data_IF_867387960454
#
_entry.id   IF_867387960454
#
_cell.length_a   1.000
_cell.length_b   1.000
_cell.length_c   1.000
_cell.angle_alpha   90.00
_cell.angle_beta   90.00
_cell.angle_gamma   90.00
#
_symmetry.space_group_name_H-M   'P 1'
#
loop_
_entity.id
_entity.type
_entity.pdbx_description
1 polymer ?
#
# COMPACT_ATOMS: atom_id res chain seq x y z
N UNK A 1 -57.51 -41.56 19.29
CA UNK A 1 -57.09 -40.30 18.80
C UNK A 1 -55.74 -40.23 19.29
N UNK A 2 -54.85 -40.29 18.47
CA UNK A 2 -53.79 -40.02 18.63
C UNK A 2 -53.12 -38.51 18.99
N UNK A 3 -52.36 -37.93 20.05
CA UNK A 3 -52.17 -36.52 20.67
C UNK A 3 -50.75 -36.33 19.51
N UNK A 4 -50.58 -35.38 19.18
CA UNK A 4 -49.62 -35.03 18.14
C UNK A 4 -48.97 -34.26 19.08
N UNK A 5 -47.54 -34.18 19.78
CA UNK A 5 -47.02 -33.10 20.60
C UNK A 5 -46.23 -32.42 19.32
N UNK A 6 -46.74 -31.29 19.29
CA UNK A 6 -45.86 -30.24 18.78
C UNK A 6 -44.44 -29.59 19.31
N UNK A 7 -43.56 -29.99 19.13
CA UNK A 7 -41.96 -29.56 19.56
C UNK A 7 -42.05 -28.71 18.94
N UNK A 8 -41.76 -27.43 19.51
CA UNK A 8 -41.71 -25.85 18.92
C UNK A 8 -40.12 -25.70 19.79
N UNK A 9 -39.13 -26.52 18.72
CA UNK A 9 -37.60 -25.47 18.53
C UNK A 9 -37.67 -23.99 18.77
N UNK A 10 -37.38 -23.46 19.99
CA UNK A 10 -36.91 -22.06 20.22
C UNK A 10 -35.85 -22.05 20.09
N UNK A 11 -35.13 -21.60 18.48
CA UNK A 11 -33.85 -21.34 18.32
C UNK A 11 -34.01 -19.55 18.95
N UNK A 12 -32.33 -20.81 20.52
CA UNK A 12 -32.22 -19.45 21.34
C UNK A 12 -30.89 -18.53 20.80
N UNK A 13 -31.09 -17.90 20.01
CA UNK A 13 -30.29 -16.71 19.54
C UNK A 13 -29.36 -15.99 20.20
N UNK A 14 -27.86 -16.37 20.48
CA UNK A 14 -27.30 -15.99 21.58
C UNK A 14 -26.65 -14.64 20.71
N UNK A 15 -26.54 -13.35 21.34
CA UNK A 15 -26.25 -12.30 20.58
C UNK A 15 -24.44 -12.80 20.42
N UNK A 16 -24.19 -12.85 18.93
CA UNK A 16 -22.75 -12.96 19.05
C UNK A 16 -22.07 -11.69 19.36
N UNK A 17 -21.24 -12.34 20.75
CA UNK A 17 -20.40 -11.20 21.72
C UNK A 17 -18.83 -10.43 20.96
N UNK A 18 -19.58 -10.40 19.19
CA UNK A 18 -18.32 -9.61 18.31
C UNK A 18 -19.04 -8.83 17.82
N UNK A 19 -18.45 -6.89 17.68
CA UNK A 19 -19.28 -5.99 17.25
C UNK A 19 -18.31 -6.42 15.56
N UNK A 20 -19.49 -6.23 14.67
CA UNK A 20 -19.16 -6.18 13.28
C UNK A 20 -17.60 -5.89 12.89
N UNK A 21 -17.34 -6.11 11.88
CA UNK A 21 -16.13 -5.48 11.70
C UNK A 21 -16.31 -4.15 10.70
N UNK A 22 -15.73 -2.88 11.23
CA UNK A 22 -15.67 -1.42 10.38
C UNK A 22 -14.64 -1.76 9.70
N UNK A 23 -14.58 -1.25 8.27
CA UNK A 23 -13.60 -0.49 7.31
C UNK A 23 -13.62 0.68 6.99
N UNK A 24 -12.51 1.19 6.78
CA UNK A 24 -13.23 2.34 5.85
C UNK A 24 -11.71 2.73 5.09
N UNK A 25 -11.57 3.34 3.77
CA UNK A 25 -10.54 4.10 3.06
C UNK A 25 -10.01 4.97 2.50
N UNK A 26 -9.07 5.85 2.61
CA UNK A 26 -9.15 7.05 2.01
C UNK A 26 -7.39 7.86 1.47
N UNK A 27 -7.33 8.93 0.97
CA UNK A 27 -6.63 8.57 0.12
C UNK A 27 -5.99 10.19 0.27
N UNK A 28 -4.68 10.79 0.37
CA UNK A 28 -4.11 12.10 0.12
C UNK A 28 -3.02 12.28 -0.67
N UNK A 29 -3.30 13.55 -1.49
CA UNK A 29 -1.97 13.76 -2.62
C UNK A 29 -0.66 14.22 -1.59
N UNK A 30 0.24 13.64 -1.75
CA UNK A 30 1.60 13.76 -0.60
C UNK A 30 2.70 14.72 -2.09
N UNK A 31 2.43 15.02 -3.20
CA UNK A 31 2.96 15.41 -4.24
C UNK A 31 4.01 16.57 -3.62
N UNK A 32 5.18 16.72 -3.49
CA UNK A 32 5.83 18.22 -3.15
C UNK A 32 5.99 19.48 -4.35
N UNK A 33 6.55 20.44 -4.21
CA UNK A 33 7.01 21.40 -5.40
C UNK A 33 7.90 20.55 -6.19
N UNK A 34 7.77 21.26 -7.26
CA UNK A 34 8.99 20.93 -8.44
C UNK A 34 10.37 21.48 -7.49
N UNK A 35 11.42 20.92 -8.09
CA UNK A 35 12.88 20.65 -6.91
C UNK A 35 13.10 20.92 -5.92
N UNK A 36 12.03 19.71 -5.15
CA UNK A 36 11.78 18.90 -3.82
C UNK A 36 12.75 17.81 -4.00
N UNK A 37 14.17 17.46 -3.26
CA UNK A 37 14.83 16.21 -3.67
C UNK A 37 14.07 15.19 -3.90
N UNK A 38 14.53 14.28 -4.44
CA UNK A 38 13.78 13.03 -5.17
C UNK A 38 14.73 12.12 -4.22
N UNK A 39 14.39 11.11 -4.16
CA UNK A 39 14.81 9.49 -3.20
C UNK A 39 14.92 8.37 -4.04
N UNK A 40 16.24 7.85 -3.92
CA UNK A 40 16.20 6.46 -4.44
C UNK A 40 17.96 5.99 -5.21
N UNK A 41 18.18 6.65 -6.66
CA UNK A 41 18.53 6.52 -7.42
C UNK A 41 19.99 7.48 -6.90
N UNK A 42 21.19 7.23 -6.56
CA UNK A 42 22.40 7.74 -5.94
C UNK A 42 23.53 8.30 -7.62
N UNK A 43 22.90 7.95 -8.60
CA UNK A 43 23.58 9.69 -9.56
C UNK A 43 22.73 10.66 -9.63
N UNK A 44 21.25 11.05 -8.88
CA UNK A 44 20.74 12.24 -8.83
C UNK A 44 21.83 12.67 -7.85
N UNK A 45 22.77 12.49 -7.14
CA UNK A 45 23.45 13.44 -6.13
C UNK A 45 22.70 14.10 -5.20
N UNK A 46 21.42 14.04 -4.47
CA UNK A 46 20.12 14.57 -4.33
C UNK A 46 19.61 15.79 -4.73
N UNK A 47 19.86 15.75 -6.47
CA UNK A 47 18.95 16.61 -6.88
C UNK A 47 17.52 16.54 -7.05
N UNK A 48 16.81 18.09 -7.37
CA UNK A 48 15.37 18.06 -6.83
C UNK A 48 14.87 17.35 -8.19
N UNK A 49 13.37 16.88 -8.33
CA UNK A 49 12.29 16.88 -9.48
C UNK A 49 12.51 18.04 -10.19
N UNK A 50 12.17 17.72 -11.60
CA UNK A 50 12.58 18.33 -12.67
C UNK A 50 10.74 18.87 -13.25
N UNK A 51 10.00 17.96 -12.69
CA UNK A 51 8.51 18.21 -13.53
C UNK A 51 7.76 16.83 -12.39
N UNK A 52 6.39 16.76 -12.72
CA UNK A 52 5.34 15.57 -12.22
C UNK A 52 5.08 14.91 -13.50
N UNK A 53 5.04 13.55 -13.41
CA UNK A 53 4.39 12.70 -14.72
C UNK A 53 2.86 12.33 -14.01
N UNK A 54 3.16 11.88 -13.15
CA UNK A 54 1.69 11.90 -11.92
C UNK A 54 1.86 11.74 -10.54
N UNK A 55 0.30 11.76 -10.04
CA UNK A 55 0.68 12.54 -8.34
C UNK A 55 1.41 11.31 -7.17
N UNK A 56 1.62 11.51 -6.44
CA UNK A 56 2.40 10.47 -5.47
C UNK A 56 1.17 10.85 -4.78
N UNK A 57 0.65 9.50 -3.83
CA UNK A 57 -0.47 8.95 -3.02
C UNK A 57 0.47 8.62 -1.68
N UNK A 58 -0.15 9.02 -0.51
CA UNK A 58 -0.77 7.95 0.48
C UNK A 58 -2.22 7.74 0.22
N UNK A 59 -2.15 6.33 0.85
CA UNK A 59 -3.57 5.78 0.70
C UNK A 59 -3.47 4.53 2.31
N UNK A 60 -4.46 5.03 3.28
CA UNK A 60 -4.45 4.19 4.08
C UNK A 60 -6.13 3.54 4.01
N UNK A 61 -6.09 2.35 4.52
CA UNK A 61 -6.85 1.47 5.32
C UNK A 61 -6.90 0.82 7.05
N UNK A 62 -8.55 1.41 7.41
CA UNK A 62 -8.62 1.31 8.27
C UNK A 62 -9.42 0.19 8.93
N UNK A 63 -9.24 -0.85 10.07
CA UNK A 63 -10.02 -1.67 9.96
C UNK A 63 -10.12 -2.12 11.86
N UNK A 64 -11.62 -2.58 11.96
CA UNK A 64 -11.79 -2.34 13.50
C UNK A 64 -12.82 -3.89 13.46
N UNK A 65 -12.38 -4.65 14.50
CA UNK A 65 -13.20 -5.64 14.86
C UNK A 65 -13.97 -5.86 16.04
N UNK A 66 -14.01 -4.69 16.79
CA UNK A 66 -14.64 -3.75 18.02
C UNK A 66 -13.73 -4.72 19.22
N UNK A 67 -12.69 -4.71 18.93
CA UNK A 67 -11.48 -5.06 19.86
C UNK A 67 -10.16 -4.96 19.44
N UNK A 68 -10.18 -5.09 18.25
CA UNK A 68 -8.23 -4.61 17.80
C UNK A 68 -8.64 -3.15 16.70
N UNK A 69 -7.84 -2.28 16.48
CA UNK A 69 -8.10 -1.53 14.97
C UNK A 69 -6.86 -1.08 14.73
N UNK A 70 -6.97 -1.01 13.81
CA UNK A 70 -5.48 -1.26 12.85
C UNK A 70 -6.18 0.24 11.47
N UNK A 71 -4.36 0.46 11.39
CA UNK A 71 -4.25 1.03 10.06
C UNK A 71 -3.19 0.36 9.35
N UNK A 72 -3.43 0.34 8.35
CA UNK A 72 -2.67 -0.33 7.57
C UNK A 72 -2.30 1.35 6.01
N UNK A 73 -0.79 1.46 6.17
CA UNK A 73 -0.95 3.02 5.30
C UNK A 73 0.59 2.64 4.23
N UNK A 74 -0.19 2.80 3.40
CA UNK A 74 1.04 3.08 1.74
C UNK A 74 0.92 4.41 1.31
N UNK A 75 2.51 4.37 0.98
CA UNK A 75 2.56 5.47 0.34
C UNK A 75 3.73 5.41 -1.00
N UNK A 76 3.31 6.01 -1.83
CA UNK A 76 4.28 6.56 -3.03
C UNK A 76 5.51 7.10 -2.68
N UNK A 77 6.52 6.33 -2.01
CA UNK A 77 7.73 6.75 -1.48
C UNK A 77 9.13 5.77 -1.44
N UNK A 78 10.48 6.29 -1.46
CA UNK A 78 10.86 4.98 -1.48
C UNK A 78 10.96 4.19 -0.33
N UNK A 79 10.98 4.89 0.92
CA UNK A 79 10.94 4.25 2.07
C UNK A 79 10.59 5.13 3.23
N UNK A 80 10.15 4.67 4.68
CA UNK A 80 9.09 5.25 5.72
C UNK A 80 10.89 5.30 6.77
N UNK A 81 11.07 6.85 6.46
CA UNK A 81 12.50 6.56 7.42
C UNK A 81 11.87 7.19 8.88
N UNK A 82 12.50 7.05 9.97
CA UNK A 82 12.42 7.15 11.26
C UNK A 82 12.05 8.58 11.64
N UNK A 83 12.35 9.33 10.77
CA UNK A 83 11.84 11.14 11.12
C UNK A 83 10.32 11.29 10.89
N UNK A 84 10.02 10.73 9.65
CA UNK A 84 8.71 10.69 9.01
C UNK A 84 7.43 9.70 9.80
N UNK A 85 8.05 8.64 9.91
CA UNK A 85 7.78 7.98 11.54
C UNK A 85 7.03 8.20 12.42
N UNK A 86 8.51 8.96 13.02
CA UNK A 86 7.83 9.41 14.15
C UNK A 86 6.71 10.92 13.81
N UNK A 87 7.32 11.32 12.92
CA UNK A 87 6.24 12.44 12.95
C UNK A 87 4.88 12.00 12.32
N UNK A 88 4.46 11.42 11.56
CA UNK A 88 3.13 10.51 11.24
C UNK A 88 2.66 10.28 12.45
N UNK A 89 3.24 9.58 13.24
CA UNK A 89 2.79 9.17 14.70
C UNK A 89 2.54 10.06 15.75
N UNK A 90 3.04 10.87 15.55
CA UNK A 90 2.83 12.39 16.50
C UNK A 90 1.48 13.08 15.83
N UNK A 91 1.48 13.15 14.74
CA UNK A 91 -0.02 13.51 14.46
C UNK A 91 -0.87 12.76 13.80
N UNK A 92 -1.13 11.02 14.17
CA UNK A 92 -1.86 10.40 13.96
C UNK A 92 -3.08 10.62 14.72
N UNK A 93 -4.06 10.38 14.71
CA UNK A 93 -5.52 10.54 15.44
C UNK A 93 -5.22 9.17 16.35
N UNK A 94 -5.89 9.78 17.52
CA UNK A 94 -5.62 8.93 18.65
C UNK A 94 -7.29 7.72 18.71
N UNK A 95 -6.78 7.11 17.61
CA UNK A 95 -8.18 5.57 17.18
C UNK A 95 -7.34 4.62 17.57
N UNK A 96 -5.70 4.32 17.54
CA UNK A 96 -5.62 3.05 17.40
C UNK A 96 -4.03 3.42 18.24
N UNK A 97 -3.57 2.31 18.97
CA UNK A 97 -2.16 2.44 19.50
C UNK A 97 -1.10 2.84 18.50
N UNK A 98 0.31 2.67 18.93
CA UNK A 98 0.79 3.28 17.73
C UNK A 98 1.67 2.16 17.24
N UNK A 99 1.62 1.07 17.71
CA UNK A 99 2.13 -0.13 17.39
C UNK A 99 0.95 -0.98 16.66
N UNK A 100 0.14 -0.29 15.97
CA UNK A 100 -1.19 -0.95 15.22
C UNK A 100 -1.10 -0.56 13.71
N UNK A 101 -0.18 1.04 14.00
CA UNK A 101 -0.45 1.69 12.89
C UNK A 101 0.71 0.81 11.71
N UNK A 102 0.42 0.32 10.82
CA UNK A 102 1.35 -0.15 9.93
C UNK A 102 1.82 0.90 8.65
N UNK A 103 3.02 1.61 8.38
CA UNK A 103 3.39 2.09 7.96
C UNK A 103 4.34 1.56 6.63
N UNK A 104 4.11 1.69 5.21
CA UNK A 104 4.79 0.73 4.17
C UNK A 104 5.00 2.03 3.07
N UNK A 105 6.13 1.91 2.29
CA UNK A 105 6.25 2.65 0.93
C UNK A 105 6.34 1.57 -0.25
N UNK A 106 5.69 2.16 -1.19
CA UNK A 106 5.70 1.05 -2.58
C UNK A 106 7.30 1.14 -2.88
N UNK A 107 8.29 1.79 -2.61
CA UNK A 107 9.48 1.92 -2.87
C UNK A 107 10.31 2.86 -4.20
N UNK A 108 9.32 3.08 -4.72
CA UNK A 108 9.32 4.15 -6.13
C UNK A 108 10.07 5.22 -6.05
N UNK A 109 11.38 4.85 -6.52
CA UNK A 109 13.23 5.87 -6.79
C UNK A 109 12.19 7.26 -7.29
N UNK A 110 11.09 7.58 -7.77
CA UNK A 110 10.68 8.51 -8.53
C UNK A 110 9.48 9.67 -6.94
N UNK A 111 9.78 9.20 -6.06
CA UNK A 111 9.61 9.97 -4.99
C UNK A 111 10.47 10.91 -4.32
N UNK A 112 9.78 11.51 -3.64
CA UNK A 112 10.24 12.75 -2.85
C UNK A 112 11.03 11.78 -1.44
N UNK A 113 12.51 12.97 -1.54
CA UNK A 113 13.30 12.73 -0.59
C UNK A 113 13.32 13.93 0.47
N UNK A 114 14.23 14.17 0.84
CA UNK A 114 14.75 15.61 1.83
C UNK A 114 13.85 15.38 2.98
N UNK A 115 13.53 14.29 3.65
CA UNK A 115 12.76 13.83 5.12
C UNK A 115 13.84 13.50 5.81
N UNK A 116 15.15 13.40 5.61
CA UNK A 116 16.34 12.41 6.90
C UNK A 116 16.95 13.44 7.29
N UNK A 117 17.80 13.54 7.95
CA UNK A 117 18.85 14.17 8.88
C UNK A 117 20.42 13.61 9.27
N UNK A 118 19.82 12.05 8.22
CA UNK A 118 21.33 11.39 8.59
C UNK A 118 22.17 12.01 7.21
N UNK A 119 23.09 12.23 7.38
CA UNK A 119 24.37 12.58 6.70
C UNK A 119 24.21 11.44 5.89
N UNK A 120 24.59 10.31 5.84
CA UNK A 120 25.05 9.54 4.41
C UNK A 120 24.33 9.47 3.57
N UNK A 121 22.96 9.10 3.90
CA UNK A 121 21.08 8.98 3.39
C UNK A 121 21.12 10.30 2.14
N UNK A 122 21.98 11.06 2.56
CA UNK A 122 21.44 12.55 2.06
C UNK A 122 22.06 12.81 0.83
N UNK A 123 23.02 11.68 0.33
CA UNK A 123 23.47 11.32 -0.94
C UNK A 123 22.37 11.27 -2.24
N UNK A 124 21.60 10.56 -1.21
CA UNK A 124 20.80 9.68 -2.23
C UNK A 124 19.60 10.51 -2.40
N UNK A 125 19.00 11.21 -1.12
CA UNK A 125 17.98 11.51 -0.83
C UNK A 125 17.61 13.04 -0.77
N UNK A 126 19.26 13.79 -0.91
CA UNK A 126 19.44 15.32 -1.12
C UNK A 126 18.96 16.22 0.44
N UNK A 127 18.87 16.83 0.32
CA UNK A 127 19.34 17.73 1.34
C UNK A 127 17.80 18.21 2.51
N UNK A 128 18.23 17.75 3.72
CA UNK A 128 16.84 17.66 4.22
C UNK A 128 15.99 19.25 4.63
N UNK A 129 15.28 18.96 4.41
CA UNK A 129 13.74 19.86 3.87
C UNK A 129 12.77 19.57 4.98
N UNK A 130 12.65 20.42 6.13
CA UNK A 130 11.56 20.04 7.45
C UNK A 130 10.21 20.02 6.91
N UNK A 131 9.78 21.10 6.14
CA UNK A 131 8.99 21.60 5.51
C UNK A 131 8.08 20.14 4.96
N UNK A 132 9.01 19.72 3.86
CA UNK A 132 9.11 18.75 3.13
C UNK A 132 8.14 17.35 3.73
N UNK A 133 9.19 16.56 5.16
CA UNK A 133 9.00 16.18 6.12
C UNK A 133 7.35 16.41 6.41
N UNK A 134 7.16 17.64 6.98
CA UNK A 134 5.81 18.10 7.69
C UNK A 134 4.44 18.14 6.68
N UNK A 135 4.82 18.35 5.52
CA UNK A 135 3.57 18.35 4.33
C UNK A 135 3.17 17.14 4.43
N UNK A 136 4.14 16.15 3.96
CA UNK A 136 4.53 14.32 3.69
C UNK A 136 3.49 14.02 5.13
N UNK A 137 3.73 14.01 6.32
CA UNK A 137 3.39 14.04 7.68
C UNK A 137 1.74 14.16 7.82
N UNK A 138 1.66 15.19 7.38
CA UNK A 138 0.09 15.63 7.13
C UNK A 138 -0.78 15.29 6.32
N UNK A 139 -0.47 14.60 5.08
CA UNK A 139 -1.00 14.11 3.88
C UNK A 139 -1.26 12.54 4.18
N UNK A 140 -0.62 12.17 4.89
CA UNK A 140 -0.53 10.72 5.43
C UNK A 140 -1.56 10.62 6.46
N UNK A 141 -1.82 11.23 8.02
CA UNK A 141 -2.96 11.56 8.52
C UNK A 141 -4.34 12.16 7.85
N UNK A 142 -3.97 12.69 7.22
CA UNK A 142 -5.25 13.03 6.26
C UNK A 142 -6.00 11.97 5.75
N UNK A 143 -4.98 10.95 4.90
CA UNK A 143 -5.78 9.79 4.38
C UNK A 143 -6.10 8.92 5.51
N UNK A 144 -5.48 8.75 6.38
CA UNK A 144 -5.71 7.74 8.20
C UNK A 144 -7.26 8.58 8.42
N UNK A 145 -7.20 9.95 8.47
CA UNK A 145 -8.53 10.62 8.68
C UNK A 145 -9.28 10.20 8.24
N UNK A 146 -9.80 10.20 6.70
CA UNK A 146 -10.86 10.43 5.67
C UNK A 146 -10.86 8.75 5.70
N UNK A 147 -9.78 7.60 5.74
CA UNK A 147 -10.05 6.07 5.84
C UNK A 147 -11.05 6.16 7.38
N UNK A 148 -10.88 6.60 8.16
CA UNK A 148 -11.89 6.11 9.55
C UNK A 148 -13.14 7.02 9.45
N UNK A 149 -13.29 8.36 8.46
CA UNK A 149 -14.37 8.81 8.35
C UNK A 149 -15.32 8.34 7.64
N UNK A 150 -14.81 7.77 6.87
CA UNK A 150 -15.66 6.45 5.91
C UNK A 150 -15.79 5.45 6.14
N UNK A 151 -15.64 5.28 7.03
CA UNK A 151 -15.78 3.36 8.02
C UNK A 151 -17.25 3.06 8.13
N UNK A 152 -17.46 1.69 7.74
CA UNK A 152 -18.85 1.27 7.25
C UNK A 152 -18.64 -0.12 7.61
N UNK A 153 -19.38 -0.90 8.13
CA UNK A 153 -19.39 -2.37 7.95
C UNK A 153 -18.99 -3.25 7.02
N UNK A 154 -18.20 -4.13 7.39
CA UNK A 154 -17.16 -4.68 6.29
C UNK A 154 -16.74 -6.49 6.39
N UNK A 155 -17.00 -6.76 5.33
CA UNK A 155 -15.77 -8.14 5.09
C UNK A 155 -14.64 -7.64 4.85
N UNK A 156 -13.89 -8.85 4.93
CA UNK A 156 -12.36 -8.92 4.41
C UNK A 156 -12.15 -10.19 4.13
N UNK A 157 -11.58 -10.70 3.06
CA UNK A 157 -10.98 -12.04 2.55
C UNK A 157 -9.55 -11.63 1.60
N UNK A 158 -8.81 -12.85 1.54
CA UNK A 158 -7.68 -13.21 0.83
C UNK A 158 -7.74 -14.10 -0.22
N UNK A 159 -7.23 -13.99 -1.14
CA UNK A 159 -6.19 -14.62 -2.21
C UNK A 159 -5.49 -14.52 -2.64
N UNK A 160 -4.95 -15.61 -3.62
CA UNK A 160 -3.15 -15.22 -4.02
C UNK A 160 -3.57 -15.75 -5.55
N UNK A 161 -2.89 -14.94 -6.49
CA UNK A 161 -2.57 -15.57 -7.78
C UNK A 161 -0.91 -15.89 -7.94
N UNK A 162 -0.61 -16.78 -9.13
CA UNK A 162 0.27 -16.55 -9.62
C UNK A 162 0.69 -15.94 -10.83
N UNK A 163 1.54 -15.16 -11.09
CA UNK A 163 2.15 -14.14 -12.09
C UNK A 163 2.81 -14.73 -13.13
N UNK A 164 3.05 -14.25 -14.34
CA UNK A 164 4.01 -14.81 -15.62
C UNK A 164 4.64 -13.66 -16.24
N UNK A 165 5.74 -13.19 -16.03
CA UNK A 165 6.46 -12.20 -16.75
C UNK A 165 6.36 -10.82 -16.30
N UNK A 166 5.86 -10.84 -14.79
CA UNK A 166 5.78 -9.44 -14.04
C UNK A 166 6.43 -8.96 -13.27
N UNK A 167 7.53 -10.05 -13.31
CA UNK A 167 8.94 -9.37 -12.27
C UNK A 167 9.57 -10.15 -12.82
N UNK A 168 11.25 -9.91 -13.15
CA UNK A 168 12.30 -10.41 -13.17
C UNK A 168 13.41 -10.53 -12.01
N UNK A 169 14.47 -11.20 -12.10
CA UNK A 169 15.72 -11.26 -11.14
C UNK A 169 16.67 -10.71 -11.78
N UNK A 170 17.29 -9.38 -11.10
CA UNK A 170 18.01 -8.21 -12.06
C UNK A 170 19.60 -8.60 -11.34
N UNK A 171 19.73 -9.66 -10.50
CA UNK A 171 21.24 -9.54 -10.21
C UNK A 171 21.56 -11.35 -10.95
N UNK A 172 21.12 -12.22 -11.28
CA UNK A 172 21.01 -13.07 -11.82
C UNK A 172 20.26 -13.94 -13.27
N UNK A 173 20.65 -13.72 -13.87
CA UNK A 173 20.33 -14.10 -15.19
C UNK A 173 19.26 -15.64 -15.44
N UNK A 174 18.40 -16.00 -15.09
CA UNK A 174 17.53 -17.22 -14.89
C UNK A 174 17.34 -17.71 -13.08
N UNK A 175 17.70 -16.44 -12.60
CA UNK A 175 17.69 -16.43 -10.84
C UNK A 175 16.18 -16.41 -10.08
N UNK A 176 15.77 -17.09 -9.32
CA UNK A 176 14.24 -16.92 -8.43
C UNK A 176 13.77 -15.59 -8.71
N UNK A 177 12.37 -16.03 -9.10
CA UNK A 177 11.45 -15.06 -8.95
C UNK A 177 10.49 -15.79 -8.35
N UNK A 178 9.80 -14.35 -7.62
CA UNK A 178 8.47 -14.53 -6.78
C UNK A 178 7.48 -14.07 -7.48
N UNK A 179 6.91 -15.26 -8.06
CA UNK A 179 5.57 -15.38 -9.25
C UNK A 179 4.26 -14.91 -8.13
N UNK A 180 4.42 -15.04 -7.06
CA UNK A 180 3.04 -15.02 -6.05
C UNK A 180 2.82 -13.50 -6.35
N UNK A 181 1.17 -12.99 -6.58
CA UNK A 181 0.54 -11.74 -6.14
C UNK A 181 -0.48 -12.31 -4.68
N UNK A 182 -0.54 -11.54 -3.78
CA UNK A 182 -1.40 -11.81 -2.45
C UNK A 182 -2.42 -10.34 -2.97
N UNK A 183 -3.55 -10.73 -2.78
CA UNK A 183 -4.43 -9.84 -2.54
C UNK A 183 -5.63 -9.99 -1.44
N UNK A 184 -5.62 -8.65 -0.62
CA UNK A 184 -6.92 -8.97 0.36
C UNK A 184 -8.05 -7.54 -0.45
N UNK A 185 -9.12 -8.38 -0.12
CA UNK A 185 -10.48 -7.36 -0.58
C UNK A 185 -11.15 -6.99 0.58
N UNK A 186 -11.25 -5.59 0.94
CA UNK A 186 -11.83 -5.43 2.03
C UNK A 186 -13.46 -5.11 1.36
N UNK A 187 -14.51 -4.98 1.68
CA UNK A 187 -16.07 -4.82 1.29
C UNK A 187 -17.02 -4.52 1.96
N UNK A 188 -17.79 -3.69 1.55
CA UNK A 188 -18.96 -3.21 2.86
C UNK A 188 -20.15 -4.22 2.78
N UNK A 189 -20.72 -4.19 3.62
CA UNK A 189 -22.20 -4.90 3.73
C UNK A 189 -22.71 -5.01 2.15
N UNK A 190 -22.88 -4.26 1.14
CA UNK A 190 -23.24 -4.64 -0.20
C UNK A 190 -22.50 -5.61 -1.30
N UNK A 191 -21.13 -5.46 -0.87
CA UNK A 191 -20.04 -6.47 -1.10
C UNK A 191 -19.51 -5.05 -2.67
N UNK A 192 -19.98 -4.34 -2.15
CA UNK A 192 -18.87 -3.44 -2.77
C UNK A 192 -17.39 -3.05 -1.99
N UNK A 193 -16.08 -3.16 -2.96
CA UNK A 193 -14.69 -2.60 -2.39
C UNK A 193 -14.77 -1.69 -2.02
N UNK A 194 -14.17 -1.28 -1.02
CA UNK A 194 -13.95 -0.44 -0.22
C UNK A 194 -12.37 -0.30 -0.44
N UNK A 195 -11.44 -0.88 -0.20
CA UNK A 195 -9.96 -1.22 -0.43
C UNK A 195 -9.63 -2.20 -1.34
N UNK A 196 -8.76 -2.53 -2.13
CA UNK A 196 -7.90 -3.92 -2.54
C UNK A 196 -6.48 -3.56 -2.46
N UNK A 197 -5.72 -4.04 -1.40
CA UNK A 197 -4.82 -4.49 -1.07
C UNK A 197 -3.88 -5.38 -1.82
N UNK A 198 -2.78 -4.89 -2.60
CA UNK A 198 -2.31 -6.00 -3.55
C UNK A 198 -0.76 -6.34 -3.30
N UNK A 199 -0.33 -7.10 -3.53
CA UNK A 199 1.24 -7.68 -3.20
C UNK A 199 2.22 -8.06 -4.35
N UNK A 200 3.32 -7.39 -4.89
CA UNK A 200 3.89 -8.20 -5.90
C UNK A 200 5.57 -7.58 -5.48
N UNK A 201 6.16 -9.14 -5.74
CA UNK A 201 7.87 -8.72 -5.28
C UNK A 201 8.18 -7.87 -6.52
N UNK A 202 8.15 -6.53 -7.08
CA UNK A 202 9.22 -6.14 -8.01
C UNK A 202 9.42 -4.40 -7.75
N UNK A 203 10.52 -4.66 -7.78
CA UNK A 203 10.78 -2.80 -7.65
C UNK A 203 10.60 -2.15 -8.30
N UNK A 204 10.13 -0.58 -8.21
CA UNK A 204 9.45 0.30 -8.74
C UNK A 204 10.21 1.62 -9.30
N UNK A 205 11.31 0.65 -10.19
CA UNK A 205 12.19 1.51 -10.96
C UNK A 205 12.60 1.18 -12.46
N UNK A 206 10.52 1.60 -12.89
CA UNK A 206 10.39 0.69 -14.24
C UNK A 206 10.63 2.39 -15.11
N UNK A 207 10.65 3.33 -14.52
CA UNK A 207 10.52 4.34 -15.57
C UNK A 207 12.52 4.71 -15.79
N UNK A 208 12.29 5.47 -17.09
CA UNK A 208 14.15 5.17 -18.07
C UNK A 208 14.44 6.24 -17.73
N UNK A 209 15.82 6.55 -17.83
CA UNK A 209 16.95 7.61 -17.88
C UNK A 209 16.31 9.21 -18.15
N UNK A 210 15.59 9.15 -19.45
CA UNK A 210 14.94 10.41 -19.71
C UNK A 210 14.07 11.22 -18.80
N UNK A 211 13.39 10.31 -17.83
CA UNK A 211 11.99 10.62 -17.00
C UNK A 211 12.78 10.51 -15.49
N UNK A 212 13.77 10.29 -15.16
CA UNK A 212 14.21 10.42 -14.00
C UNK A 212 14.09 11.48 -12.86
N UNK A 213 14.16 12.49 -13.27
CA UNK A 213 13.89 13.74 -12.83
C UNK A 213 12.06 14.09 -12.65
N UNK A 214 11.16 12.86 -12.75
CA UNK A 214 9.73 12.97 -12.92
C UNK A 214 9.51 12.77 -11.56
N UNK A 215 8.43 13.63 -10.96
CA UNK A 215 7.57 12.83 -9.70
C UNK A 215 6.90 11.68 -10.44
N UNK A 216 6.39 10.56 -10.07
CA UNK A 216 5.82 9.46 -10.21
C UNK A 216 5.76 8.43 -9.19
N UNK A 217 4.57 7.70 -9.19
CA UNK A 217 3.99 6.77 -8.51
C UNK A 217 4.64 5.37 -9.27
N UNK A 218 5.63 5.45 -9.92
CA UNK A 218 5.85 4.17 -10.95
C UNK A 218 4.81 2.87 -11.07
N UNK A 219 4.82 1.93 -12.09
CA UNK A 219 3.99 1.07 -12.09
C UNK A 219 3.14 0.85 -11.09
N UNK A 220 3.19 1.25 -9.38
CA UNK A 220 1.79 1.19 -8.50
C UNK A 220 0.81 2.44 -8.94
N UNK A 221 1.18 3.13 -9.52
CA UNK A 221 0.26 3.94 -10.08
C UNK A 221 -1.06 4.15 -10.66
N UNK A 222 -0.09 3.66 -12.14
CA UNK A 222 -0.46 3.07 -13.14
C UNK A 222 -1.85 1.52 -12.59
N UNK A 223 -1.18 0.67 -11.41
CA UNK A 223 -2.07 -0.51 -10.33
C UNK A 223 -3.18 0.43 -10.09
N UNK A 224 -3.42 1.70 -9.47
CA UNK A 224 -3.83 2.03 -8.99
C UNK A 224 -5.34 2.65 -9.70
N UNK A 225 -4.87 3.19 -10.02
CA UNK A 225 -5.76 3.56 -11.45
C UNK A 225 -6.55 2.38 -12.23
N UNK A 226 -5.89 1.72 -12.59
CA UNK A 226 -6.52 0.67 -13.46
C UNK A 226 -7.82 0.09 -12.26
N UNK A 227 -7.03 -0.62 -10.78
CA UNK A 227 -7.94 -1.07 -10.23
C UNK A 227 -9.24 0.00 -9.90
N UNK A 228 -9.19 1.39 -9.24
CA UNK A 228 -10.42 2.16 -9.37
C UNK A 228 -11.39 1.87 -10.44
N UNK A 229 -11.27 1.80 -12.10
CA UNK A 229 -11.72 1.01 -12.90
C UNK A 229 -12.00 -0.11 -13.29
N UNK A 230 -11.32 -1.05 -12.34
CA UNK A 230 -12.47 -2.49 -12.33
C UNK A 230 -12.60 -2.96 -11.40
N UNK A 231 -12.83 -1.46 -10.01
CA UNK A 231 -13.60 -1.77 -9.06
C UNK A 231 -14.94 -0.99 -8.82
N UNK A 232 -14.68 0.25 -8.32
CA UNK A 232 -15.65 1.58 -8.91
C UNK A 232 -14.30 2.53 -8.20
N UNK A 233 -14.94 4.10 -8.02
CA UNK A 233 -13.97 5.39 -8.20
C UNK A 233 -13.72 5.48 -6.89
N UNK A 234 -15.18 4.84 -5.94
CA UNK A 234 -14.69 5.20 -4.20
C UNK A 234 -13.56 3.97 -3.74
N UNK A 235 -12.81 3.26 -4.38
CA UNK A 235 -12.28 2.05 -3.82
C UNK A 235 -10.98 2.75 -3.87
N UNK A 236 -10.14 2.08 -2.49
CA UNK A 236 -8.84 2.81 -2.49
C UNK A 236 -7.96 1.80 -2.76
N UNK A 237 -7.28 1.01 -3.79
CA UNK A 237 -6.27 0.14 -4.25
C UNK A 237 -5.18 0.84 -3.27
N UNK A 238 -4.52 -0.32 -2.70
CA UNK A 238 -3.24 -0.13 -1.70
C UNK A 238 -1.94 -1.18 -2.58
N UNK A 239 -0.87 -0.86 -2.64
CA UNK A 239 -0.07 -1.47 -3.22
C UNK A 239 0.87 -1.78 -2.17
N UNK A 240 1.28 -3.14 -1.85
CA UNK A 240 2.45 -3.42 -0.72
C UNK A 240 3.70 -4.24 -1.27
N UNK A 241 5.00 -4.05 -1.24
CA UNK A 241 6.06 -4.84 -1.78
C UNK A 241 5.76 -6.03 -1.16
N UNK A 242 6.15 -7.44 -2.20
CA UNK A 242 7.07 -8.33 -2.15
C UNK A 242 8.22 -8.31 -1.42
N UNK A 243 9.26 -9.60 -1.65
CA UNK A 243 10.42 -9.78 -1.47
C UNK A 243 11.41 -9.06 -2.81
N UNK A 244 11.92 -7.82 -2.79
CA UNK A 244 12.00 -6.94 -3.93
C UNK A 244 13.39 -6.78 -4.05
N UNK A 245 14.22 -7.17 -3.09
CA UNK A 245 15.30 -6.57 -3.04
C UNK A 245 16.29 -6.90 -4.37
N UNK A 246 16.23 -8.02 -4.97
CA UNK A 246 16.76 -7.97 -6.12
C UNK A 246 16.04 -8.68 -7.58
N UNK A 247 15.04 -8.08 -7.34
CA UNK A 247 13.63 -7.84 -8.46
C UNK A 247 13.53 -6.93 -9.00
N UNK A 248 13.32 -6.87 -10.24
CA UNK A 248 12.25 -5.81 -11.36
C UNK A 248 11.55 -5.70 -11.66
N UNK A 249 10.51 -5.30 -12.54
CA UNK A 249 9.60 -5.53 -13.21
C UNK A 249 10.04 -6.53 -14.35
N UNK A 250 9.42 -7.04 -14.98
CA UNK A 250 9.14 -7.50 -16.68
C UNK A 250 9.33 -6.77 -17.50
N UNK A 251 8.10 -7.30 -18.34
CA UNK A 251 7.94 -6.71 -20.03
C UNK A 251 7.25 -7.61 -20.84
N UNK A 252 6.02 -7.97 -20.36
CA UNK A 252 5.45 -9.41 -20.85
C UNK A 252 4.40 -9.14 -22.12
N UNK A 253 4.28 -7.30 -22.78
CA UNK A 253 4.14 -6.60 -23.37
C UNK A 253 5.08 -6.41 -24.49
N UNK A 254 6.48 -6.37 -23.86
CA UNK A 254 7.50 -5.93 -25.00
C UNK A 254 7.23 -4.76 -25.23
N UNK A 255 6.98 -3.52 -24.40
CA UNK A 255 6.65 -1.97 -24.30
C UNK A 255 8.17 -1.46 -24.11
N UNK A 256 8.48 0.06 -24.48
CA UNK A 256 9.47 0.86 -23.65
C UNK A 256 8.94 1.63 -22.92
N UNK A 257 9.59 2.35 -22.40
CA UNK A 257 9.39 3.54 -21.43
C UNK A 257 8.23 3.67 -21.24
N UNK A 258 7.79 4.84 -20.46
CA UNK A 258 5.83 4.85 -19.70
C UNK A 258 5.02 3.72 -19.87
N UNK A 259 5.03 2.99 -21.64
CA UNK A 259 4.19 2.47 -21.99
C UNK A 259 4.47 1.13 -21.46
N UNK A 260 5.77 0.84 -20.87
CA UNK A 260 6.25 -0.46 -20.13
C UNK A 260 5.93 -0.50 -18.81
N UNK A 261 6.32 1.16 -17.69
CA UNK A 261 5.63 0.83 -16.83
C UNK A 261 3.95 1.14 -16.30
N UNK A 262 3.19 1.47 -17.27
CA UNK A 262 1.92 1.65 -17.49
C UNK A 262 1.21 -0.10 -17.80
N UNK A 263 1.96 -0.41 -18.52
CA UNK A 263 1.36 -2.29 -18.95
C UNK A 263 1.68 -3.00 -17.68
N UNK A 264 2.49 -2.91 -16.79
CA UNK A 264 2.78 -3.26 -15.99
C UNK A 264 1.79 -3.47 -14.51
N UNK A 265 1.23 -2.38 -14.28
CA UNK A 265 0.78 -1.72 -13.41
C UNK A 265 -1.05 -2.15 -13.61
N UNK A 266 -0.88 -2.07 -14.87
CA UNK A 266 -2.33 -2.42 -15.44
C UNK A 266 -2.59 -3.75 -15.69
N UNK A 267 -1.57 -4.64 -15.85
CA UNK A 267 -1.91 -6.58 -16.03
C UNK A 267 -1.80 -6.94 -14.16
N UNK A 268 -1.14 -6.27 -13.18
CA UNK A 268 -1.11 -6.22 -12.06
C UNK A 268 -2.54 -6.21 -11.20
N UNK A 269 -2.87 -4.92 -11.88
CA UNK A 269 -4.61 -4.89 -11.66
C UNK A 269 -5.23 -5.91 -12.48
N UNK A 270 -5.08 -6.30 -13.57
CA UNK A 270 -5.71 -7.35 -14.66
C UNK A 270 -5.84 -8.64 -13.26
N UNK A 271 -4.96 -8.66 -13.18
CA UNK A 271 -4.54 -10.23 -12.49
C UNK A 271 -5.26 -10.17 -10.59
N UNK A 272 -4.91 -8.75 -10.15
CA UNK A 272 -5.78 -8.76 -8.66
C UNK A 272 -7.05 -8.62 -8.94
N UNK A 273 -7.69 -8.02 -10.13
CA UNK A 273 -9.41 -8.33 -10.12
C UNK A 273 -9.29 -9.90 -10.42
N UNK A 274 -8.84 -10.88 -11.09
CA UNK A 274 -8.73 -12.27 -11.22
C UNK A 274 -9.11 -12.96 -10.07
N UNK A 275 -8.26 -12.56 -8.97
CA UNK A 275 -8.18 -13.04 -7.99
C UNK A 275 -9.57 -12.54 -7.30
N UNK A 276 -9.72 -11.56 -6.71
CA UNK A 276 -11.00 -10.87 -6.08
C UNK A 276 -12.32 -11.68 -6.90
N UNK A 277 -12.59 -12.25 -7.89
CA UNK A 277 -13.70 -12.90 -7.84
C UNK A 277 -13.63 -14.32 -7.25
N UNK A 278 -12.26 -15.03 -6.83
CA UNK A 278 -12.67 -15.91 -6.22
C UNK A 278 -12.57 -15.69 -4.35
N UNK A 279 -12.70 -14.16 -4.35
CA UNK A 279 -12.62 -14.55 -2.76
C UNK A 279 -13.35 -14.37 -2.05
N UNK A 280 -13.71 -15.04 -0.84
CA UNK A 280 -14.97 -14.88 -0.20
C UNK A 280 -14.77 -14.18 1.01
N UNK A 281 -14.99 -12.87 1.27
CA UNK A 281 -15.06 -12.32 2.38
C UNK A 281 -16.53 -12.99 3.45
N UNK A 282 -15.37 -12.15 4.92
CA UNK A 282 -16.28 -12.45 5.79
C UNK A 282 -15.54 -11.57 7.01
N UNK A 283 -16.61 -12.09 8.46
CA UNK A 283 -15.99 -11.30 9.61
C UNK A 283 -14.32 -11.97 9.88
N UNK A 284 -13.61 -11.23 10.37
CA UNK A 284 -12.28 -11.18 11.35
C UNK A 284 -12.08 -10.49 12.40
N UNK A 285 -10.99 -11.46 13.39
CA UNK A 285 -10.75 -10.82 14.08
C UNK A 285 -8.96 -10.43 14.20
N UNK A 286 -9.40 -9.69 13.92
CA UNK A 286 -7.99 -8.64 14.43
C UNK A 286 -6.43 -8.80 15.58
N UNK A 287 -5.63 -8.79 15.19
CA UNK A 287 -4.33 -9.36 15.86
C UNK A 287 -3.46 -8.40 15.50
N UNK A 288 -2.59 -8.16 16.68
CA UNK A 288 -1.60 -7.26 16.08
C UNK A 288 -0.31 -7.78 17.28
N UNK A 289 1.30 -7.50 16.65
CA UNK A 289 1.95 -8.12 17.79
C UNK A 289 3.37 -6.87 17.45
N UNK A 290 4.30 -6.27 17.99
CA UNK A 290 4.94 -5.72 17.51
C UNK A 290 6.25 -5.60 18.69
N UNK A 291 7.25 -5.63 18.18
CA UNK A 291 9.34 -5.81 19.02
C UNK A 291 10.05 -5.02 18.48
N UNK A 292 10.85 -4.13 18.96
CA UNK A 292 11.70 -3.08 19.00
C UNK A 292 13.46 -4.58 19.10
N UNK A 293 13.16 -5.84 18.30
CA UNK A 293 14.29 -6.24 17.95
C UNK A 293 15.86 -5.23 17.85
N UNK A 294 16.77 -5.41 18.65
CA UNK A 294 18.55 -5.14 18.58
C UNK A 294 19.22 -5.94 17.16
N UNK A 295 19.24 -5.26 15.86
CA UNK A 295 19.60 -5.66 15.37
C UNK A 295 21.24 -5.61 14.98
N UNK A 296 22.13 -6.67 14.67
CA UNK A 296 23.74 -6.21 14.73
C UNK A 296 23.73 -5.05 13.42
N UNK A 297 24.89 -4.41 13.93
CA UNK A 297 25.80 -4.15 13.02
C UNK A 297 25.59 -4.32 11.48
N UNK A 298 25.01 -4.22 10.41
CA UNK A 298 25.26 -4.64 9.26
C UNK A 298 26.50 -3.84 8.60
N UNK A 299 27.40 -4.28 8.13
CA UNK A 299 28.23 -3.73 7.20
C UNK A 299 27.59 -2.84 6.55
N UNK A 300 27.13 -1.87 6.24
CA UNK A 300 27.10 -1.20 5.08
C UNK A 300 27.90 -0.36 3.96
#
# INVERSE_FOLDING_TARGET
MPILLLAVFAAVFAPATGRALEAGAGRADITPPVGTPMNGYGARMGRGSEGVHDPIWARALYLDDGTTRVFLVGMDLVAVNPELRARVLELAPDLVPPENIILTATHTHNGQGGMTRKMPVRLVSGRFMPDVLESTAMGITRAMQEAYDSRTRAAIGFGTAKQTGLTNNRRFSGGPRDEQIGVILVEDADGNPISVVANMAAHPTSIGDADMYQFSADYPGFFYTEMEKLTRPECVPIFLNGTQGNQTIGNPENKSDWARTESVGRLLAQRAKEVINGINCGEATLRVASAEPALPLALA
#
